data_IF_458279848462
#
_entry.id   IF_458279848462
#
_cell.length_a   1.000
_cell.length_b   1.000
_cell.length_c   1.000
_cell.angle_alpha   90.00
_cell.angle_beta   90.00
_cell.angle_gamma   90.00
#
_symmetry.space_group_name_H-M   'P 1'
#
loop_
_entity.id
_entity.type
_entity.pdbx_description
1 polymer ?
#
# COMPACT_ATOMS: atom_id res chain seq x y z
N UNK A 1 -8.70 27.20 -3.26
CA UNK A 1 -8.71 26.06 -2.31
C UNK A 1 -7.51 26.25 -1.58
N UNK A 2 -6.71 26.38 -0.44
CA UNK A 2 -5.65 26.52 0.42
C UNK A 2 -5.17 25.31 0.45
N UNK A 3 -3.99 24.64 -0.35
CA UNK A 3 -3.67 23.04 -0.23
C UNK A 3 -3.25 23.46 1.17
N UNK A 4 -3.82 23.24 2.23
CA UNK A 4 -3.23 22.78 3.24
C UNK A 4 -1.78 22.05 3.72
N UNK A 5 -0.56 22.57 3.76
CA UNK A 5 0.78 21.91 4.02
C UNK A 5 0.08 21.06 5.13
N UNK A 6 -0.65 19.65 5.05
CA UNK A 6 -0.66 19.17 6.36
C UNK A 6 0.46 18.27 6.24
N UNK A 7 1.19 18.33 7.35
CA UNK A 7 1.89 17.10 7.91
C UNK A 7 3.40 17.72 8.03
N UNK A 8 4.11 18.69 7.38
CA UNK A 8 5.56 18.98 7.95
C UNK A 8 5.78 18.65 8.95
N UNK A 9 6.18 17.47 9.73
CA UNK A 9 6.49 17.30 10.80
C UNK A 9 5.74 15.88 12.03
N UNK A 10 4.63 15.61 10.63
CA UNK A 10 3.99 14.02 11.36
C UNK A 10 5.01 12.84 10.98
N UNK A 11 5.36 12.28 11.96
CA UNK A 11 6.25 10.55 11.25
C UNK A 11 4.81 10.01 10.52
N UNK A 12 5.15 9.77 9.77
CA UNK A 12 3.97 8.97 8.85
C UNK A 12 4.47 7.24 9.46
N UNK A 13 3.12 6.81 9.65
CA UNK A 13 3.74 5.40 9.54
C UNK A 13 3.97 4.15 8.11
N UNK A 14 4.55 3.54 8.06
CA UNK A 14 5.10 2.49 6.72
C UNK A 14 3.73 2.27 5.93
N UNK A 15 2.31 2.63 6.51
CA UNK A 15 1.21 2.08 5.31
C UNK A 15 1.14 3.59 4.97
N UNK A 16 1.12 4.81 5.59
CA UNK A 16 0.94 6.42 5.06
C UNK A 16 2.15 6.55 3.94
N UNK A 17 3.48 6.14 4.48
CA UNK A 17 4.80 6.48 3.54
C UNK A 17 4.09 5.65 1.88
N UNK A 18 3.50 4.09 2.49
CA UNK A 18 3.48 3.13 0.87
C UNK A 18 2.29 3.95 -0.20
N UNK A 19 1.42 4.82 0.73
CA UNK A 19 0.15 5.33 0.16
C UNK A 19 0.80 7.13 -0.64
N UNK A 20 1.90 7.28 -0.17
CA UNK A 20 2.50 9.09 -0.57
C UNK A 20 3.57 8.42 -1.95
N UNK A 21 4.20 7.35 -1.84
CA UNK A 21 4.98 6.82 -2.76
C UNK A 21 4.37 6.25 -3.70
N UNK A 22 2.94 5.75 -4.24
CA UNK A 22 2.13 5.77 -4.96
C UNK A 22 1.83 4.33 -4.96
N UNK A 23 1.99 3.69 -3.77
CA UNK A 23 1.59 2.54 -3.63
C UNK A 23 0.06 1.93 -3.45
N UNK A 24 -0.33 1.12 -4.11
CA UNK A 24 -1.71 0.94 -3.75
C UNK A 24 -2.22 -0.60 -3.14
N UNK A 25 -2.72 -0.48 -2.44
CA UNK A 25 -3.50 -2.02 -2.20
C UNK A 25 -4.18 -3.02 -3.08
N UNK A 26 -4.07 -3.92 -3.48
CA UNK A 26 -4.54 -4.52 -3.85
C UNK A 26 -4.96 -6.17 -3.38
N UNK A 27 -5.72 -6.82 -3.30
CA UNK A 27 -5.98 -8.33 -3.15
C UNK A 27 -4.70 -9.15 -4.28
N UNK A 28 -3.59 -9.56 -3.74
CA UNK A 28 -3.16 -10.77 -4.07
C UNK A 28 -2.74 -11.12 -5.55
N UNK A 29 -4.18 -12.20 -5.20
CA UNK A 29 -4.54 -13.47 -6.69
C UNK A 29 -5.28 -12.05 -7.59
N UNK A 30 -5.10 -10.90 -7.67
CA UNK A 30 -5.52 -10.19 -8.52
C UNK A 30 -4.05 -9.67 -9.36
N UNK A 31 -3.14 -9.58 -9.15
CA UNK A 31 -1.69 -9.07 -9.54
C UNK A 31 -0.89 -10.04 -10.21
N UNK A 32 -0.11 -10.19 -10.92
CA UNK A 32 0.67 -10.98 -11.77
C UNK A 32 2.16 -10.75 -11.58
N UNK A 33 2.64 -10.29 -10.36
CA UNK A 33 3.25 -9.80 -9.46
C UNK A 33 3.91 -10.79 -8.49
N UNK A 34 2.61 -10.45 -7.60
CA UNK A 34 2.41 -11.56 -6.59
C UNK A 34 2.27 -13.17 -6.85
N UNK A 35 3.26 -14.03 -5.79
CA UNK A 35 2.01 -15.14 -5.91
C UNK A 35 0.72 -15.06 -5.56
N UNK A 36 0.00 -15.99 -5.78
CA UNK A 36 -1.71 -16.46 -5.76
C UNK A 36 -1.90 -16.27 -4.64
N UNK A 37 -1.90 -15.48 -3.45
CA UNK A 37 -2.71 -15.94 -1.84
C UNK A 37 -4.06 -15.45 -2.38
N UNK A 38 -4.84 -16.00 -1.36
CA UNK A 38 -6.22 -15.70 -1.56
C UNK A 38 -6.74 -14.86 -0.72
N UNK A 39 -5.82 -14.76 0.71
CA UNK A 39 -6.49 -13.74 1.93
C UNK A 39 -5.63 -12.73 2.20
N UNK A 40 -5.00 -12.31 1.19
CA UNK A 40 -3.98 -11.00 1.65
C UNK A 40 -4.04 -9.83 0.46
N UNK A 41 -4.10 -8.64 1.29
CA UNK A 41 -3.86 -7.52 0.58
C UNK A 41 -2.25 -7.53 0.39
N UNK A 42 -1.89 -7.13 -0.79
CA UNK A 42 -0.68 -6.40 -0.98
C UNK A 42 -0.33 -4.96 -1.83
N UNK A 43 1.09 -4.49 -1.89
CA UNK A 43 1.13 -3.46 -2.37
C UNK A 43 2.67 -3.87 -3.33
N UNK A 44 2.40 -3.17 -4.96
CA UNK A 44 3.71 -3.87 -5.62
C UNK A 44 4.22 -2.58 -5.79
N UNK A 45 5.51 -2.49 -5.30
CA UNK A 45 6.85 -1.33 -5.47
C UNK A 45 7.77 -1.44 -5.92
N UNK A 46 7.93 -0.74 -7.00
CA UNK A 46 9.17 -0.73 -7.83
C UNK A 46 9.01 -2.40 -8.32
N UNK A 47 7.93 -3.13 -8.73
CA UNK A 47 8.01 -4.72 -9.37
C UNK A 47 8.12 -5.87 -7.96
N UNK A 48 8.33 -4.93 -6.59
CA UNK A 48 8.55 -6.19 -5.89
C UNK A 48 7.30 -6.13 -4.93
N UNK A 49 6.48 -7.48 -5.04
CA UNK A 49 5.42 -7.53 -4.00
C UNK A 49 6.24 -7.65 -2.48
N UNK A 50 5.15 -6.99 -1.99
CA UNK A 50 5.03 -6.65 0.12
C UNK A 50 3.50 -6.94 -0.02
N UNK A 51 3.48 -7.95 0.78
CA UNK A 51 2.52 -8.66 1.75
C UNK A 51 2.13 -7.72 2.98
N UNK A 52 0.66 -7.14 3.23
CA UNK A 52 0.59 -6.75 4.15
C UNK A 52 -0.73 -7.08 4.85
N UNK A 53 -0.18 -8.51 5.64
CA UNK A 53 -1.48 -9.01 6.58
C UNK A 53 -2.43 -8.12 7.68
N UNK A 54 -3.37 -7.69 7.11
CA UNK A 54 -4.08 -6.73 8.52
C UNK A 54 -4.01 -5.41 8.09
N UNK A 55 -3.25 -5.02 7.12
CA UNK A 55 -3.83 -3.70 6.32
C UNK A 55 -4.05 -4.00 4.89
N UNK A 56 -5.02 -2.81 4.69
CA UNK A 56 -5.23 -3.14 3.75
C UNK A 56 -6.61 -2.85 3.21
N UNK A 57 -6.83 -3.74 1.66
CA UNK A 57 -8.49 -3.43 1.05
C UNK A 57 -8.69 -5.47 1.27
N UNK A 58 -9.75 -5.23 2.06
CA UNK A 58 -10.75 -6.66 2.22
C UNK A 58 -10.64 -7.98 1.44
N UNK A 59 -9.97 -8.72 1.20
CA UNK A 59 -9.52 -9.47 -0.10
C UNK A 59 -10.06 -10.51 0.66
#
# INVERSE_FOLDING_TARGET
>A
MKKQILNLGKALNRAEQQKINGGKFICCYNNPICPPTHETSCIVIAGVCHYEPGEGVQC
#
